data_IF_158079364101
#
_entry.id   IF_158079364101
#
_cell.length_a   1.000
_cell.length_b   1.000
_cell.length_c   1.000
_cell.angle_alpha   90.00
_cell.angle_beta   90.00
_cell.angle_gamma   90.00
#
_symmetry.space_group_name_H-M   'P 1'
#
loop_
_entity.id
_entity.type
_entity.pdbx_description
1 polymer ?
#
# COMPACT_ATOMS: atom_id res chain seq x y z
N UNK A 1 21.66 2.66 -6.19
CA UNK A 1 20.99 3.85 -5.13
C UNK A 1 19.40 3.83 -5.57
N UNK A 2 18.42 3.83 -5.18
CA UNK A 2 17.13 4.41 -5.96
C UNK A 2 17.13 5.82 -5.96
N UNK A 3 17.20 6.66 -7.00
CA UNK A 3 16.94 7.71 -6.85
C UNK A 3 15.35 8.21 -6.29
N UNK A 4 15.63 9.08 -4.73
CA UNK A 4 14.51 9.37 -3.83
C UNK A 4 14.64 10.69 -3.57
N UNK A 5 13.56 11.16 -3.08
CA UNK A 5 13.58 12.14 -2.42
C UNK A 5 13.34 12.50 -0.59
N UNK A 6 14.48 12.93 0.06
CA UNK A 6 14.07 13.63 1.05
C UNK A 6 13.03 14.37 1.52
N UNK A 7 11.92 13.32 2.25
CA UNK A 7 11.04 14.21 2.89
C UNK A 7 10.35 13.76 4.01
N UNK A 8 9.74 14.85 4.87
CA UNK A 8 8.99 14.82 6.59
C UNK A 8 8.67 12.77 5.95
N UNK A 9 8.44 12.39 6.94
CA UNK A 9 8.14 10.84 7.39
C UNK A 9 6.37 10.72 6.94
N UNK A 10 5.48 11.84 7.39
CA UNK A 10 4.17 11.91 7.16
C UNK A 10 3.85 11.93 5.80
N UNK A 11 4.77 12.59 4.62
CA UNK A 11 4.76 12.96 3.38
C UNK A 11 4.99 11.48 2.50
N UNK A 12 5.95 10.39 3.08
CA UNK A 12 5.89 9.15 2.84
C UNK A 12 4.89 8.40 2.92
N UNK A 13 3.85 8.23 1.72
CA UNK A 13 2.54 7.58 1.95
C UNK A 13 2.80 5.82 2.78
N UNK A 14 3.91 5.12 2.01
CA UNK A 14 3.97 4.10 1.81
C UNK A 14 4.61 3.93 3.34
N UNK A 15 5.67 4.50 4.01
CA UNK A 15 6.20 4.49 5.17
C UNK A 15 5.06 4.97 6.27
N UNK A 16 4.44 6.12 6.12
CA UNK A 16 3.75 6.50 7.35
C UNK A 16 2.43 5.70 7.26
N UNK A 17 2.27 4.64 6.66
CA UNK A 17 0.85 3.90 6.31
C UNK A 17 1.04 3.06 7.44
N UNK A 18 2.95 2.31 7.95
CA UNK A 18 3.49 1.27 8.63
C UNK A 18 3.15 2.00 10.50
N UNK A 19 3.90 3.40 9.80
CA UNK A 19 4.27 3.38 11.41
C UNK A 19 3.02 3.81 11.94
N UNK A 20 1.91 4.70 11.16
CA UNK A 20 0.41 4.57 11.97
C UNK A 20 -0.53 3.51 12.32
N UNK A 21 0.03 2.31 11.76
CA UNK A 21 -0.78 0.88 12.10
C UNK A 21 -0.67 0.68 13.43
N UNK A 22 -1.93 0.09 13.99
CA UNK A 22 -1.54 -0.38 15.59
C UNK A 22 -0.93 -1.68 15.43
N UNK A 23 -0.12 -2.30 14.43
CA UNK A 23 0.43 -3.81 14.50
C UNK A 23 1.70 -3.63 14.00
N UNK A 24 2.49 -3.58 14.77
CA UNK A 24 4.11 -3.47 15.07
C UNK A 24 4.60 -3.95 13.53
N UNK A 25 5.73 -3.11 12.79
CA UNK A 25 6.23 -3.91 11.55
C UNK A 25 6.97 -4.94 12.38
N UNK A 26 6.87 -5.62 11.06
CA UNK A 26 8.00 -7.16 11.23
C UNK A 26 9.70 -6.52 11.15
N UNK A 27 10.55 -7.04 11.85
CA UNK A 27 11.73 -6.65 12.30
C UNK A 27 12.54 -6.08 10.55
N UNK A 28 12.10 -7.26 9.65
CA UNK A 28 12.78 -6.44 8.11
C UNK A 28 12.16 -4.83 7.94
N UNK A 29 10.70 -5.09 8.04
CA UNK A 29 10.06 -3.39 7.95
C UNK A 29 11.08 -2.25 8.88
N UNK A 30 11.33 -2.55 9.82
CA UNK A 30 11.76 -1.82 10.69
C UNK A 30 13.23 -1.39 10.34
N UNK A 31 14.02 -2.40 9.49
CA UNK A 31 14.92 -2.32 9.09
C UNK A 31 15.15 -1.42 8.10
N UNK A 32 14.40 -1.35 6.99
CA UNK A 32 14.19 -0.89 5.82
C UNK A 32 13.80 0.70 6.62
N UNK A 33 12.68 0.94 7.30
CA UNK A 33 12.30 2.46 8.01
C UNK A 33 14.17 2.90 8.34
N UNK A 34 14.65 2.67 8.96
CA UNK A 34 16.06 2.96 9.45
C UNK A 34 16.70 3.16 8.43
N UNK A 35 16.71 2.30 7.79
CA UNK A 35 17.88 2.59 6.58
C UNK A 35 17.21 3.62 5.46
N UNK A 36 16.34 3.73 5.40
CA UNK A 36 15.29 4.92 4.84
C UNK A 36 15.49 6.19 5.28
N UNK A 37 15.97 6.37 6.70
CA UNK A 37 16.38 7.73 6.96
C UNK A 37 17.35 8.57 6.30
N UNK A 38 16.67 9.65 6.20
CA UNK A 38 17.75 10.86 5.77
C UNK A 38 17.71 12.06 6.63
N UNK A 39 18.92 12.94 6.18
CA UNK A 39 18.48 14.23 7.18
C UNK A 39 17.93 15.31 6.37
N UNK A 40 16.95 16.25 6.99
CA UNK A 40 16.28 17.69 6.47
C UNK A 40 16.47 18.73 7.24
N UNK A 41 16.74 19.84 6.43
CA UNK A 41 16.82 21.03 7.89
C UNK A 41 15.10 20.73 8.75
N UNK A 42 15.63 21.03 9.96
CA UNK A 42 14.24 21.78 10.85
C UNK A 42 13.28 20.43 11.06
N UNK A 43 13.52 19.13 10.20
CA UNK A 43 12.56 18.39 10.02
C UNK A 43 13.51 16.65 11.25
N UNK A 44 12.59 16.55 12.27
CA UNK A 44 12.74 15.91 13.27
C UNK A 44 13.17 14.10 13.03
N UNK A 45 11.94 14.18 11.74
CA UNK A 45 11.84 12.76 11.23
C UNK A 45 12.04 12.76 9.49
N UNK A 46 12.80 12.64 9.21
CA UNK A 46 12.64 12.27 7.23
C UNK A 46 13.59 11.37 7.06
N UNK A 47 13.14 10.62 5.94
CA UNK A 47 12.72 9.26 4.95
C UNK A 47 13.13 9.49 3.64
N UNK A 48 14.11 8.97 3.08
CA UNK A 48 13.72 9.16 1.62
C UNK A 48 12.60 7.88 0.70
N UNK A 49 11.78 8.42 0.51
CA UNK A 49 11.07 8.41 -0.35
C UNK A 49 11.25 8.35 -2.18
N UNK A 50 10.20 7.47 -2.38
CA UNK A 50 9.94 7.12 -3.97
C UNK A 50 9.05 7.90 -4.24
N UNK A 51 9.55 9.14 -5.63
CA UNK A 51 8.51 10.45 -6.29
C UNK A 51 7.32 9.81 -6.33
N UNK A 52 6.67 8.67 -6.11
CA UNK A 52 5.39 8.25 -6.85
C UNK A 52 4.65 8.19 -5.24
N UNK A 53 5.40 8.24 -4.06
CA UNK A 53 4.83 8.10 -2.95
C UNK A 53 5.18 8.89 -2.08
N UNK A 54 5.35 9.93 -2.44
CA UNK A 54 5.71 11.62 -2.29
C UNK A 54 4.04 12.30 -2.55
N UNK A 55 3.50 12.34 -0.86
CA UNK A 55 2.58 13.28 -0.85
C UNK A 55 3.24 14.66 -1.43
N UNK A 56 2.25 15.34 -1.73
CA UNK A 56 2.72 17.06 -2.49
C UNK A 56 2.29 17.81 -0.93
N UNK A 57 3.18 18.41 -0.74
CA UNK A 57 3.09 19.46 0.63
C UNK A 57 1.42 19.92 0.38
N UNK A 58 0.94 20.57 1.04
CA UNK A 58 -0.31 21.62 0.89
C UNK A 58 0.72 22.56 0.76
N UNK A 59 0.80 22.96 0.04
CA UNK A 59 1.58 24.42 -0.20
C UNK A 59 0.97 25.60 0.18
N UNK A 60 0.97 26.90 0.93
CA UNK A 60 0.34 27.87 0.72
C UNK A 60 1.12 28.53 -0.14
N UNK A 61 0.00 28.53 -1.18
CA UNK A 61 0.67 29.37 -2.34
C UNK A 61 -0.44 30.53 -2.79
N UNK A 62 -0.62 31.51 -3.26
CA UNK A 62 -0.67 32.96 -3.73
C UNK A 62 -1.56 32.55 -4.52
N UNK A 63 -2.67 33.16 -4.44
CA UNK A 63 -4.06 33.06 -5.49
C UNK A 63 -4.21 32.64 -7.47
N UNK A 64 -4.29 32.02 -7.51
CA UNK A 64 -5.44 32.85 -8.64
C UNK A 64 -6.20 31.46 -9.38
N UNK A 65 -7.58 31.95 -9.48
CA UNK A 65 -8.76 31.52 -8.88
C UNK A 65 -9.09 30.88 -10.58
N UNK A 66 -9.92 30.18 -10.45
CA UNK A 66 -10.93 28.94 -11.18
C UNK A 66 -11.98 27.86 -10.74
N UNK A 67 -13.01 28.67 -10.72
CA UNK A 67 -14.07 28.54 -10.34
C UNK A 67 -14.54 27.23 -10.93
N UNK A 68 -14.86 25.79 -10.89
CA UNK A 68 -15.95 24.69 -10.96
C UNK A 68 -16.32 24.50 -9.87
N UNK A 69 -17.77 24.79 -9.34
CA UNK A 69 -18.64 24.17 -8.41
C UNK A 69 -19.40 22.96 -8.35
N UNK A 70 -18.89 21.42 -8.05
CA UNK A 70 -19.58 20.58 -8.03
C UNK A 70 -20.06 19.89 -6.84
N UNK A 71 -21.14 20.47 -6.06
CA UNK A 71 -21.59 19.93 -4.91
C UNK A 71 -22.00 18.84 -4.98
N UNK A 72 -21.15 17.46 -4.58
CA UNK A 72 -21.89 16.57 -3.63
C UNK A 72 -21.46 16.11 -2.38
N UNK A 73 -22.69 16.07 -1.33
CA UNK A 73 -22.06 15.94 -0.34
C UNK A 73 -21.54 14.55 0.49
N UNK A 74 -20.74 14.76 1.20
CA UNK A 74 -20.40 13.54 2.39
C UNK A 74 -21.27 12.57 3.02
N UNK A 75 -21.23 11.35 2.33
CA UNK A 75 -22.10 10.76 2.84
C UNK A 75 -21.38 10.34 4.21
N UNK A 76 -21.74 9.85 5.32
CA UNK A 76 -21.57 9.30 6.20
C UNK A 76 -20.77 8.30 6.58
N UNK A 77 -19.57 8.31 6.76
CA UNK A 77 -19.04 6.83 6.73
C UNK A 77 -18.90 6.20 8.21
N UNK A 78 -20.30 5.70 8.39
CA UNK A 78 -20.25 4.51 9.46
C UNK A 78 -18.54 3.68 9.89
N UNK A 79 -18.60 3.99 10.43
CA UNK A 79 -17.43 3.43 11.44
C UNK A 79 -17.90 1.76 11.07
N UNK A 80 -16.39 0.70 11.05
CA UNK A 80 -17.04 -0.28 10.85
C UNK A 80 -16.85 -0.65 12.47
N UNK A 81 -18.25 -1.82 12.69
CA UNK A 81 -18.10 -2.46 14.23
C UNK A 81 -17.04 -3.19 13.92
N UNK A 82 -16.46 -3.31 15.14
CA UNK A 82 -15.47 -4.25 15.94
C UNK A 82 -16.00 -5.46 16.07
N UNK A 83 -15.93 -6.25 15.17
CA UNK A 83 -16.10 -7.66 15.18
C UNK A 83 -15.21 -7.98 15.51
N UNK A 84 -15.30 -8.98 16.69
CA UNK A 84 -13.71 -9.61 17.29
C UNK A 84 -13.34 -11.02 16.19
N UNK A 85 -13.96 -11.20 14.81
CA UNK A 85 -13.36 -11.96 13.63
C UNK A 85 -12.84 -11.20 12.91
N UNK A 86 -11.52 -11.80 12.98
CA UNK A 86 -10.97 -11.09 12.05
C UNK A 86 -11.32 -11.57 10.38
N UNK A 87 -11.00 -10.90 9.35
CA UNK A 87 -11.40 -10.59 8.07
C UNK A 87 -10.77 -12.41 7.72
N UNK A 88 -12.52 -13.33 7.59
CA UNK A 88 -12.33 -14.66 7.06
C UNK A 88 -12.31 -14.60 5.46
N UNK A 89 -11.07 -15.13 4.51
CA UNK A 89 -10.87 -15.50 3.79
C UNK A 89 -11.39 -16.74 2.70
N UNK A 90 -12.79 -16.43 2.18
CA UNK A 90 -12.72 -17.19 1.18
C UNK A 90 -12.39 -17.41 -0.16
N UNK A 91 -12.33 -18.72 -0.62
CA UNK A 91 -11.56 -19.27 -1.61
C UNK A 91 -13.10 -19.12 -2.52
N UNK A 92 -12.68 -18.67 -3.86
CA UNK A 92 -13.93 -18.48 -4.72
C UNK A 92 -14.43 -19.95 -5.55
N UNK A 93 -15.37 -20.16 -6.14
CA UNK A 93 -15.35 -21.57 -6.70
C UNK A 93 -15.12 -21.04 -7.99
N UNK A 94 -14.52 -21.85 -9.24
CA UNK A 94 -13.92 -21.72 -10.06
C UNK A 94 -15.48 -21.40 -11.54
N UNK A 95 -15.47 -19.76 -11.97
CA UNK A 95 -16.89 -20.19 -12.45
C UNK A 95 -16.98 -20.91 -13.84
N UNK A 96 -18.00 -21.57 -14.48
CA UNK A 96 -18.05 -22.00 -15.04
C UNK A 96 -17.97 -21.28 -16.49
N UNK A 97 -17.62 -22.14 -17.74
CA UNK A 97 -16.71 -21.79 -18.65
C UNK A 97 -17.91 -20.70 -20.04
N UNK A 98 -19.09 -20.87 -19.62
CA UNK A 98 -20.18 -20.18 -20.09
C UNK A 98 -20.11 -18.52 -19.47
N UNK A 99 -19.58 -18.20 -18.38
CA UNK A 99 -20.20 -17.82 -17.44
C UNK A 99 -19.45 -16.01 -17.77
N UNK A 100 -20.39 -14.63 -17.95
CA UNK A 100 -19.82 -13.64 -18.22
C UNK A 100 -18.73 -13.01 -17.08
N UNK A 101 -18.10 -12.37 -17.97
CA UNK A 101 -17.05 -12.04 -16.97
C UNK A 101 -17.04 -10.32 -16.75
N UNK A 102 -17.09 -10.11 -15.55
CA UNK A 102 -17.20 -8.66 -15.01
C UNK A 102 -15.62 -7.60 -14.68
N UNK A 103 -15.71 -7.83 -16.25
CA UNK A 103 -14.26 -6.95 -16.01
C UNK A 103 -13.80 -5.55 -14.99
N UNK A 104 -15.32 -4.84 -14.17
CA UNK A 104 -15.20 -4.10 -13.73
C UNK A 104 -14.67 -4.29 -12.47
N UNK A 105 -14.56 -5.53 -12.19
CA UNK A 105 -13.90 -5.76 -10.49
C UNK A 105 -12.23 -5.58 -10.66
N UNK A 106 -11.61 -5.73 -11.92
CA UNK A 106 -10.48 -5.24 -12.14
C UNK A 106 -9.81 -3.43 -12.57
N UNK A 107 -9.61 -3.31 -11.80
CA UNK A 107 -8.29 -1.90 -11.55
C UNK A 107 -7.82 -1.92 -13.20
N UNK A 108 -8.49 -1.38 -13.74
CA UNK A 108 -7.35 -1.60 -15.51
C UNK A 108 -6.72 -0.71 -15.73
N UNK A 109 -6.43 0.52 -14.75
CA UNK A 109 -5.75 1.55 -15.28
C UNK A 109 -4.53 1.76 -14.20
N UNK A 110 -4.93 1.60 -13.03
CA UNK A 110 -3.72 1.77 -11.58
C UNK A 110 -3.71 0.28 -11.36
N UNK A 111 -2.88 -0.65 -11.60
CA UNK A 111 -2.56 -1.61 -11.31
C UNK A 111 -0.82 -2.19 -11.78
N UNK A 112 -0.41 -3.11 -11.00
CA UNK A 112 0.97 -3.43 -11.71
C UNK A 112 2.36 -2.86 -11.75
N UNK A 113 2.16 -1.31 -11.12
CA UNK A 113 2.84 -0.09 -11.27
C UNK A 113 4.02 -0.37 -10.17
N UNK A 114 5.66 -0.73 -11.13
CA UNK A 114 6.83 -0.80 -10.39
C UNK A 114 7.44 0.79 -10.16
N UNK A 115 8.39 1.03 -9.35
CA UNK A 115 8.84 1.99 -9.25
C UNK A 115 10.67 1.86 -9.71
N UNK A 116 11.29 0.78 -9.60
CA UNK A 116 12.36 0.64 -9.73
C UNK A 116 12.65 -0.24 -11.20
N UNK A 117 13.69 -0.02 -11.44
CA UNK A 117 14.70 -0.59 -13.19
C UNK A 117 15.03 -1.98 -12.26
N UNK A 118 14.62 -2.93 -12.99
CA UNK A 118 14.75 -4.30 -12.66
C UNK A 118 17.00 -4.34 -13.15
N UNK A 119 17.14 -4.96 -11.91
CA UNK A 119 18.31 -5.74 -11.94
C UNK A 119 18.61 -6.68 -12.46
N UNK A 120 18.98 -7.39 -13.63
CA UNK A 120 19.34 -8.66 -14.12
C UNK A 120 20.70 -8.96 -13.15
N UNK A 121 20.13 -10.63 -12.41
CA UNK A 121 20.85 -11.43 -11.87
C UNK A 121 20.39 -10.97 -10.41
N UNK A 122 19.62 -10.09 -10.02
CA UNK A 122 19.72 -10.38 -8.62
C UNK A 122 18.29 -11.09 -8.01
N UNK A 123 18.76 -11.67 -6.99
CA UNK A 123 17.58 -12.20 -6.08
C UNK A 123 17.14 -11.63 -5.18
N UNK A 124 17.42 -10.33 -4.89
CA UNK A 124 16.64 -9.37 -3.47
C UNK A 124 15.88 -8.53 -4.03
N UNK A 125 14.51 -8.73 -3.31
CA UNK A 125 13.89 -8.02 -3.80
C UNK A 125 13.70 -6.67 -2.69
N UNK A 126 13.08 -5.20 -2.74
CA UNK A 126 13.15 -3.78 -2.08
C UNK A 126 11.78 -3.76 -1.71
N UNK A 127 11.69 -3.53 -0.08
CA UNK A 127 10.56 -2.92 0.56
C UNK A 127 9.61 -2.38 -0.49
N UNK A 128 8.14 -3.08 -0.50
CA UNK A 128 7.84 -2.20 -1.77
C UNK A 128 8.18 -2.47 -3.23
N UNK A 129 9.21 -3.17 -3.48
CA UNK A 129 9.08 -3.65 -5.02
C UNK A 129 7.59 -4.13 -5.75
N UNK A 130 6.98 -5.33 -4.97
CA UNK A 130 6.21 -5.32 -5.36
C UNK A 130 4.97 -5.61 -4.68
N UNK A 131 4.22 -4.41 -4.56
CA UNK A 131 2.98 -4.20 -3.47
C UNK A 131 1.90 -5.26 -3.51
N UNK A 132 1.64 -5.78 -4.81
CA UNK A 132 0.57 -6.26 -4.92
C UNK A 132 1.03 -7.87 -4.22
N UNK A 133 2.41 -8.32 -3.67
CA UNK A 133 2.75 -9.33 -3.31
C UNK A 133 1.79 -9.96 -1.89
N UNK A 134 1.31 -11.24 -1.59
CA UNK A 134 0.32 -11.03 -0.30
C UNK A 134 1.03 -12.39 -0.20
N UNK A 135 0.89 -12.98 1.50
CA UNK A 135 1.35 -14.39 2.14
C UNK A 135 0.19 -14.67 2.36
N UNK A 136 -0.61 -15.75 2.53
CA UNK A 136 -1.42 -16.42 3.20
C UNK A 136 -1.05 -17.15 3.79
N UNK A 137 -1.57 -16.84 5.26
CA UNK A 137 -1.24 -17.31 6.88
C UNK A 137 -2.69 -18.07 6.98
N UNK A 138 -2.20 -19.82 7.65
CA UNK A 138 -3.12 -20.74 7.70
C UNK A 138 -3.17 -20.91 9.41
N UNK A 139 -3.89 -20.82 9.67
CA UNK A 139 -4.60 -21.30 11.40
C UNK A 139 -4.76 -22.48 11.69
N UNK A 140 -4.10 -23.05 12.07
CA UNK A 140 -4.02 -24.97 12.43
C UNK A 140 -3.59 -24.78 14.35
N UNK A 141 -4.47 -25.34 14.54
CA UNK A 141 -3.98 -25.85 16.37
C UNK A 141 -3.51 -24.39 17.28
N UNK A 142 -4.19 -23.30 16.97
CA UNK A 142 -3.81 -22.23 17.68
C UNK A 142 -2.13 -21.58 17.03
N UNK A 143 -1.55 -22.23 15.95
CA UNK A 143 -0.18 -21.92 15.31
C UNK A 143 -0.74 -21.43 14.19
N UNK A 144 -0.17 -20.36 13.96
CA UNK A 144 0.05 -19.61 12.40
C UNK A 144 0.64 -20.14 11.85
N UNK A 145 1.16 -20.21 10.54
CA UNK A 145 1.78 -20.67 9.60
C UNK A 145 1.57 -20.31 8.12
N UNK A 146 2.95 -20.00 7.55
CA UNK A 146 2.72 -18.66 6.10
C UNK A 146 2.83 -19.95 5.14
N UNK A 147 1.82 -19.87 4.32
CA UNK A 147 2.31 -21.61 3.43
C UNK A 147 2.10 -21.33 1.42
N UNK A 148 1.40 -20.43 1.22
CA UNK A 148 0.90 -20.21 0.49
C UNK A 148 1.20 -17.91 0.23
N UNK A 149 1.76 -18.13 -1.40
CA UNK A 149 1.63 -16.41 -2.11
C UNK A 149 0.97 -16.25 -3.06
N UNK A 150 0.40 -14.98 -3.17
CA UNK A 150 -0.36 -14.47 -3.85
C UNK A 150 -0.54 -13.17 -4.19
N UNK A 151 -1.65 -12.85 -5.16
CA UNK A 151 -0.98 -11.46 -5.84
C UNK A 151 -2.64 -10.82 -5.74
N UNK A 152 -2.96 -9.62 -5.09
CA UNK A 152 -4.20 -9.11 -4.78
C UNK A 152 -3.67 -7.95 -6.25
N UNK A 153 -4.94 -8.76 -6.70
CA UNK A 153 -6.05 -8.15 -8.21
C UNK A 153 -6.77 -6.67 -7.82
N UNK A 154 -7.09 -6.81 -6.69
CA UNK A 154 -8.08 -5.12 -6.83
C UNK A 154 -8.35 -5.03 -4.90
N UNK A 155 -8.86 -4.45 -4.77
CA UNK A 155 -9.12 -3.81 -2.78
C UNK A 155 -9.98 -4.96 -2.16
N UNK A 156 -10.28 -6.27 -3.24
CA UNK A 156 -10.80 -7.45 -1.98
C UNK A 156 -10.69 -8.71 -2.13
N UNK A 157 -9.76 -8.95 -3.40
CA UNK A 157 -9.12 -10.38 -4.02
C UNK A 157 -7.96 -10.63 -4.86
N UNK A 158 -7.45 -11.15 -4.05
CA UNK A 158 -6.13 -12.17 -4.26
C UNK A 158 -6.45 -13.23 -4.80
N UNK A 159 -5.31 -13.40 -6.23
CA UNK A 159 -5.24 -14.57 -6.95
C UNK A 159 -4.15 -15.11 -6.44
#
# INVERSE_FOLDING_TARGET
MSDGFCVSIERCRNIYSIIISPTPPSRGIQNYINRAACSLPDVPRSVCCQPLEVVPAPTTTTTTTTTTTTTVAPSTVVAPVKTNAGPVMVTGVEPDAGATLNWNLLPTRNCGTITVNRIAHGNTTRVFEYPWMVLLRYESNGVLSDRCGGSLINNRYVL
#
